data_IF_303050272218
#
_entry.id   IF_303050272218
#
_cell.length_a   1.000
_cell.length_b   1.000
_cell.length_c   1.000
_cell.angle_alpha   90.00
_cell.angle_beta   90.00
_cell.angle_gamma   90.00
#
_symmetry.space_group_name_H-M   'P 1'
#
loop_
_entity.id
_entity.type
_entity.pdbx_description
1 polymer ?
#
# COMPACT_ATOMS: atom_id res chain seq x y z
N UNK A 1 8.55 -6.96 57.77
CA UNK A 1 7.75 -7.29 58.91
C UNK A 1 8.25 -6.02 59.40
N UNK A 2 7.84 -4.55 59.42
CA UNK A 2 7.91 -3.83 60.81
C UNK A 2 6.99 -2.86 61.03
N UNK A 3 7.25 -2.17 61.92
CA UNK A 3 6.27 -1.88 62.58
C UNK A 3 5.62 -0.22 62.72
N UNK A 4 4.61 0.59 63.11
CA UNK A 4 4.21 1.79 63.61
C UNK A 4 5.75 3.17 63.34
N UNK A 5 4.68 4.14 63.23
CA UNK A 5 3.87 4.75 63.18
C UNK A 5 3.59 6.39 63.51
N UNK A 6 2.18 7.02 63.46
CA UNK A 6 2.40 8.12 63.35
C UNK A 6 3.45 9.13 63.03
N UNK A 7 2.42 10.57 62.89
CA UNK A 7 1.55 11.83 62.58
C UNK A 7 1.78 12.68 61.98
N UNK A 8 0.80 13.73 62.03
CA UNK A 8 -0.51 14.06 62.70
C UNK A 8 -1.85 14.36 61.55
N UNK A 9 -1.50 15.52 61.07
CA UNK A 9 -2.57 16.74 60.45
C UNK A 9 -2.19 17.53 59.73
N UNK A 10 -3.08 18.46 58.80
CA UNK A 10 -4.27 18.99 59.12
C UNK A 10 -5.34 19.72 58.40
N UNK A 11 -6.70 20.07 58.76
CA UNK A 11 -7.77 20.87 57.78
C UNK A 11 -7.14 22.06 56.26
N UNK A 12 -8.02 21.51 55.00
CA UNK A 12 -9.52 21.58 54.44
C UNK A 12 -10.18 23.49 54.86
N UNK A 13 -10.69 24.03 53.12
CA UNK A 13 -11.65 25.04 53.26
C UNK A 13 -11.00 25.45 52.25
N UNK A 14 -11.81 25.69 51.08
CA UNK A 14 -12.92 26.25 50.99
C UNK A 14 -13.98 27.34 50.62
N UNK A 15 -14.36 27.52 49.63
CA UNK A 15 -15.43 28.81 49.89
C UNK A 15 -14.58 30.13 48.48
N UNK A 16 -15.04 31.38 48.16
CA UNK A 16 -16.38 31.31 46.85
C UNK A 16 -16.36 32.46 46.58
N UNK A 17 -16.87 32.61 45.33
CA UNK A 17 -17.84 33.97 44.62
C UNK A 17 -17.15 35.35 45.11
N UNK A 18 -17.36 35.85 43.80
CA UNK A 18 -17.73 37.23 42.87
C UNK A 18 -17.48 37.90 41.69
N UNK A 19 -18.55 38.61 41.11
CA UNK A 19 -17.75 38.83 39.88
C UNK A 19 -17.61 39.98 39.50
N UNK A 20 -17.18 40.71 37.77
CA UNK A 20 -17.10 41.84 37.59
C UNK A 20 -17.11 42.46 35.89
N UNK A 21 -17.78 42.68 35.41
CA UNK A 21 -18.02 42.81 34.11
C UNK A 21 -17.45 44.60 33.85
N UNK A 22 -17.29 44.40 32.57
CA UNK A 22 -17.12 46.06 31.65
C UNK A 22 -17.32 45.78 30.29
N UNK A 23 -17.81 46.78 29.05
CA UNK A 23 -17.49 47.15 28.22
C UNK A 23 -17.06 47.61 27.70
N UNK A 24 -16.15 48.44 26.86
CA UNK A 24 -15.92 48.77 25.91
C UNK A 24 -15.83 48.71 24.09
N UNK A 25 -16.60 49.67 23.50
CA UNK A 25 -16.53 50.01 22.07
C UNK A 25 -15.49 50.81 21.21
N UNK A 26 -15.00 50.35 20.16
CA UNK A 26 -14.69 51.64 19.14
C UNK A 26 -13.07 50.88 18.84
N UNK A 27 -12.71 50.51 17.56
CA UNK A 27 -12.97 51.33 16.51
C UNK A 27 -11.28 51.73 15.75
N UNK A 28 -10.87 51.74 14.66
CA UNK A 28 -10.35 51.77 13.74
C UNK A 28 -9.16 52.22 13.17
N UNK A 29 -8.16 52.29 12.96
CA UNK A 29 -7.23 52.55 11.54
C UNK A 29 -5.74 51.88 11.52
N UNK A 30 -4.50 51.97 10.46
CA UNK A 30 -5.34 52.35 9.32
C UNK A 30 -4.47 51.44 8.08
N UNK A 31 -4.93 51.61 6.73
CA UNK A 31 -3.82 50.84 6.14
C UNK A 31 -2.37 51.27 5.51
N UNK A 32 -1.30 51.19 5.07
CA UNK A 32 -0.98 51.74 4.03
C UNK A 32 1.01 51.02 3.83
N UNK A 33 0.72 50.73 2.43
CA UNK A 33 2.04 51.04 1.61
C UNK A 33 3.22 49.63 2.15
N UNK A 34 3.89 48.77 0.99
CA UNK A 34 4.41 48.39 0.38
C UNK A 34 6.02 49.28 0.21
N UNK A 35 7.12 48.91 0.25
CA UNK A 35 8.15 49.09 -0.51
C UNK A 35 8.80 48.74 -1.11
N UNK A 36 9.42 49.10 -2.39
CA UNK A 36 9.80 48.69 -3.27
C UNK A 36 11.75 48.58 -3.36
N UNK A 37 12.20 47.31 -3.07
CA UNK A 37 13.60 47.58 -3.87
C UNK A 37 14.63 47.26 -2.95
N UNK A 38 15.79 46.42 -3.51
CA UNK A 38 17.13 46.61 -2.86
C UNK A 38 17.87 45.19 -2.15
N UNK A 39 18.85 45.04 -2.66
CA UNK A 39 19.61 43.87 -1.86
C UNK A 39 19.48 42.42 -2.26
N UNK A 40 20.12 42.12 -3.23
CA UNK A 40 19.90 40.48 -3.48
C UNK A 40 21.10 39.79 -2.57
N UNK A 41 20.31 37.98 -2.34
CA UNK A 41 21.56 37.04 -2.33
C UNK A 41 21.10 35.75 -2.69
N UNK A 42 21.92 35.07 -3.56
CA UNK A 42 21.39 34.07 -4.02
C UNK A 42 21.29 32.86 -3.28
N UNK A 43 20.24 31.94 -3.20
CA UNK A 43 20.02 30.62 -2.75
C UNK A 43 19.79 29.46 -3.84
N UNK A 44 20.16 28.37 -4.50
CA UNK A 44 19.54 28.27 -5.65
C UNK A 44 18.89 26.86 -4.67
N UNK A 45 17.59 26.09 -5.09
CA UNK A 45 16.33 25.31 -4.53
C UNK A 45 15.10 25.52 -4.97
N UNK A 46 14.43 26.33 -6.09
CA UNK A 46 13.31 26.63 -6.50
C UNK A 46 12.62 25.26 -7.21
N UNK A 47 11.99 24.79 -6.40
CA UNK A 47 10.86 23.40 -6.48
C UNK A 47 10.21 24.07 -8.06
N UNK A 48 10.20 23.13 -8.78
CA UNK A 48 10.11 23.89 -10.28
C UNK A 48 8.42 23.78 -10.21
N UNK A 49 7.42 24.75 -10.52
CA UNK A 49 5.86 24.89 -10.41
C UNK A 49 5.86 23.98 -11.92
N UNK A 50 5.19 22.30 -11.67
CA UNK A 50 4.88 21.53 -13.11
C UNK A 50 3.56 21.82 -13.57
N UNK A 51 3.71 22.98 -14.52
CA UNK A 51 2.42 23.15 -15.65
C UNK A 51 1.45 21.95 -16.12
N UNK A 52 0.37 21.79 -15.86
CA UNK A 52 -0.77 20.93 -16.53
C UNK A 52 -1.00 21.13 -18.26
N UNK A 53 -0.03 20.58 -19.01
CA UNK A 53 -0.23 20.52 -20.32
C UNK A 53 0.94 19.19 -21.09
N UNK A 54 1.09 18.20 -20.61
CA UNK A 54 1.76 17.27 -21.32
C UNK A 54 0.87 16.01 -20.80
N UNK A 55 0.61 15.40 -22.04
CA UNK A 55 0.48 13.74 -21.55
C UNK A 55 1.44 12.96 -21.35
N UNK A 56 1.37 12.42 -19.85
CA UNK A 56 1.78 11.65 -19.08
C UNK A 56 1.99 10.13 -20.19
N UNK A 57 3.03 10.00 -21.16
CA UNK A 57 3.53 8.89 -21.51
C UNK A 57 4.55 8.11 -20.82
N UNK A 58 4.64 8.10 -19.09
CA UNK A 58 5.56 7.14 -18.99
C UNK A 58 4.79 5.57 -18.58
N UNK A 59 4.94 4.53 -18.99
CA UNK A 59 4.93 3.45 -18.18
C UNK A 59 5.53 2.82 -18.13
N UNK A 60 6.71 2.87 -17.52
CA UNK A 60 7.60 1.89 -17.27
C UNK A 60 6.60 0.94 -15.93
N UNK A 61 6.52 -0.22 -15.92
CA UNK A 61 6.39 -1.10 -14.90
C UNK A 61 7.85 -1.76 -14.65
N UNK A 62 7.92 -2.51 -13.39
CA UNK A 62 9.00 -3.53 -13.02
C UNK A 62 9.08 -4.80 -14.58
N UNK A 63 7.98 -4.73 -15.28
CA UNK A 63 8.03 -5.49 -16.01
C UNK A 63 8.85 -5.55 -18.05
N UNK A 64 9.26 -4.53 -17.82
CA UNK A 64 10.54 -4.16 -18.82
C UNK A 64 11.51 -4.59 -18.87
N UNK A 65 11.89 -5.03 -20.24
CA UNK A 65 12.91 -6.13 -20.27
C UNK A 65 14.63 -6.09 -19.72
N UNK A 66 14.90 -4.52 -19.83
CA UNK A 66 15.92 -3.92 -19.21
C UNK A 66 15.82 -4.44 -17.49
N UNK A 67 14.66 -3.41 -17.17
CA UNK A 67 14.37 -3.37 -15.74
C UNK A 67 14.19 -4.81 -15.02
N UNK A 68 13.92 -5.99 -15.27
CA UNK A 68 13.68 -7.12 -15.29
C UNK A 68 15.06 -8.01 -15.12
N UNK A 69 15.67 -7.72 -16.64
CA UNK A 69 17.30 -8.04 -16.13
C UNK A 69 17.74 -7.63 -15.09
N UNK A 70 17.55 -6.01 -14.33
CA UNK A 70 18.24 -5.79 -13.18
C UNK A 70 17.92 -6.07 -12.38
N UNK A 71 16.44 -6.36 -12.03
CA UNK A 71 16.27 -7.20 -10.69
C UNK A 71 16.54 -8.36 -10.88
N UNK A 72 16.76 -9.55 -11.55
CA UNK A 72 17.08 -10.57 -11.71
C UNK A 72 18.52 -10.46 -10.90
N UNK A 73 19.69 -9.41 -11.60
CA UNK A 73 20.92 -9.52 -10.99
C UNK A 73 20.87 -8.97 -9.73
N UNK A 74 19.87 -8.13 -9.17
CA UNK A 74 20.26 -7.94 -8.27
C UNK A 74 19.82 -8.67 -7.23
N UNK A 75 18.78 -9.56 -7.41
CA UNK A 75 18.48 -10.84 -6.38
C UNK A 75 19.72 -11.71 -6.24
N UNK A 76 20.15 -11.63 -7.44
CA UNK A 76 21.37 -12.84 -6.80
C UNK A 76 22.56 -12.68 -6.94
N UNK A 77 23.19 -11.08 -6.59
CA UNK A 77 23.74 -9.98 -6.01
C UNK A 77 23.67 -9.76 -4.79
N UNK A 78 22.35 -9.44 -3.89
CA UNK A 78 22.04 -9.54 -2.92
C UNK A 78 20.81 -10.74 -2.58
N UNK A 79 20.95 -11.85 -2.38
CA UNK A 79 20.20 -12.36 -2.05
C UNK A 79 19.76 -12.09 -0.33
N UNK A 80 17.95 -12.00 -0.42
CA UNK A 80 17.73 -12.08 0.64
C UNK A 80 18.30 -12.38 2.03
N UNK A 81 18.86 -11.26 3.13
CA UNK A 81 19.43 -11.90 4.09
C UNK A 81 18.62 -13.25 4.74
N UNK A 82 18.99 -14.62 5.18
CA UNK A 82 18.28 -15.51 5.93
C UNK A 82 17.80 -14.73 6.83
N UNK A 83 16.57 -14.55 6.81
CA UNK A 83 15.69 -13.47 7.62
C UNK A 83 16.11 -13.69 9.03
N UNK A 84 16.03 -12.75 10.55
CA UNK A 84 16.02 -12.88 11.26
C UNK A 84 14.67 -13.23 11.88
N UNK A 85 14.96 -14.58 11.68
CA UNK A 85 13.36 -14.76 11.75
C UNK A 85 13.20 -15.04 13.24
N UNK A 86 13.63 -15.56 14.38
CA UNK A 86 13.07 -15.15 15.31
C UNK A 86 12.33 -13.71 16.10
N UNK A 87 12.95 -12.80 15.29
CA UNK A 87 12.44 -11.02 15.27
C UNK A 87 11.27 -10.80 14.33
N UNK A 88 11.47 -11.50 13.04
CA UNK A 88 10.26 -11.62 12.11
C UNK A 88 9.16 -12.21 12.88
N UNK A 89 9.05 -13.45 13.65
CA UNK A 89 8.21 -14.36 14.02
C UNK A 89 7.79 -13.37 15.54
N UNK A 90 8.46 -12.70 16.52
CA UNK A 90 8.11 -12.12 17.15
C UNK A 90 7.32 -10.77 16.74
N UNK A 91 7.58 -10.11 15.64
CA UNK A 91 6.98 -9.01 14.99
C UNK A 91 5.78 -9.83 14.38
N UNK A 92 5.52 -10.51 14.00
CA UNK A 92 3.90 -11.41 12.82
C UNK A 92 3.32 -11.65 14.19
N UNK A 93 3.94 -11.98 15.58
CA UNK A 93 2.88 -12.49 16.82
C UNK A 93 2.29 -11.46 17.48
N UNK A 94 3.19 -10.45 17.50
CA UNK A 94 2.55 -9.13 18.01
C UNK A 94 1.56 -8.32 17.08
N UNK A 95 2.17 -8.21 15.78
CA UNK A 95 0.98 -7.36 14.93
C UNK A 95 -0.36 -8.76 14.98
N UNK A 96 -0.39 -10.25 15.10
CA UNK A 96 -1.21 -10.81 15.32
C UNK A 96 -1.50 -10.51 16.11
N UNK A 97 -1.75 -10.06 17.56
CA UNK A 97 -2.20 -9.93 18.70
C UNK A 97 -3.04 -9.17 18.94
N UNK A 98 -2.31 -7.67 18.27
CA UNK A 98 -3.14 -6.38 18.05
C UNK A 98 -4.37 -6.81 16.80
N UNK A 99 -3.66 -7.37 16.24
CA UNK A 99 -5.09 -7.83 15.05
C UNK A 99 -6.26 -8.68 16.35
N UNK A 100 -6.22 -9.05 16.83
CA UNK A 100 -6.90 -9.97 16.92
C UNK A 100 -7.93 -9.13 17.72
N UNK A 101 -7.96 -7.95 18.28
CA UNK A 101 -8.34 -6.75 18.82
C UNK A 101 -9.68 -6.49 17.75
N UNK A 102 -9.95 -6.67 17.08
CA UNK A 102 -10.84 -6.05 15.84
C UNK A 102 -12.10 -6.63 16.36
N UNK A 103 -13.09 -5.57 16.17
CA UNK A 103 -14.64 -6.28 16.79
C UNK A 103 -15.09 -6.98 15.44
N UNK A 104 -15.14 -6.61 14.28
CA UNK A 104 -15.46 -7.66 13.49
C UNK A 104 -14.84 -8.72 12.67
N UNK A 105 -15.78 -9.64 12.66
CA UNK A 105 -15.57 -10.89 12.56
C UNK A 105 -15.63 -11.43 11.15
N UNK A 106 -15.80 -12.53 10.82
CA UNK A 106 -15.24 -12.53 9.09
C UNK A 106 -15.84 -14.50 9.46
N UNK A 107 -15.76 -15.55 8.11
CA UNK A 107 -15.24 -16.82 8.09
C UNK A 107 -14.09 -16.49 8.17
N UNK A 108 -13.42 -17.64 9.12
CA UNK A 108 -11.69 -18.00 8.61
C UNK A 108 -11.56 -19.20 7.96
N UNK A 109 -10.49 -19.05 7.34
CA UNK A 109 -9.81 -20.36 6.41
C UNK A 109 -10.17 -21.86 7.23
N UNK A 110 -10.55 -21.82 8.35
CA UNK A 110 -10.75 -23.14 9.40
C UNK A 110 -12.49 -23.27 9.03
N UNK A 111 -13.04 -22.07 8.80
CA UNK A 111 -14.75 -22.30 8.76
C UNK A 111 -15.27 -21.71 10.46
N UNK A 112 -14.73 -21.34 11.34
CA UNK A 112 -14.54 -20.65 12.44
C UNK A 112 -14.86 -19.31 12.51
N UNK A 113 -15.50 -18.08 12.54
CA UNK A 113 -15.04 -17.02 13.14
C UNK A 113 -13.86 -16.28 13.40
N UNK A 114 -13.13 -15.53 12.61
CA UNK A 114 -12.14 -15.02 13.07
C UNK A 114 -12.09 -13.64 12.74
N UNK A 115 -10.92 -12.39 13.78
CA UNK A 115 -11.59 -11.27 13.41
C UNK A 115 -10.97 -11.14 12.16
N UNK A 116 -11.87 -9.41 11.26
CA UNK A 116 -11.38 -9.55 10.17
C UNK A 116 -10.32 -8.86 10.29
N UNK A 117 -9.49 -8.22 10.64
CA UNK A 117 -7.77 -7.83 10.30
C UNK A 117 -7.18 -9.06 10.46
N UNK A 118 -7.05 -9.77 11.34
CA UNK A 118 -6.24 -10.96 11.38
C UNK A 118 -6.72 -11.87 10.55
N UNK A 119 -7.35 -12.00 9.86
CA UNK A 119 -8.15 -12.90 8.74
C UNK A 119 -7.36 -12.56 7.42
N UNK A 120 -7.29 -11.22 6.99
CA UNK A 120 -7.37 -10.18 6.20
C UNK A 120 -5.21 -10.52 5.86
N UNK A 121 -5.15 -9.79 7.44
CA UNK A 121 -3.42 -10.03 7.16
C UNK A 121 -2.78 -11.69 6.76
N UNK A 122 -3.51 -12.58 7.23
CA UNK A 122 -3.37 -14.03 6.71
C UNK A 122 -3.13 -14.16 5.40
N UNK A 123 -4.68 -13.98 4.96
CA UNK A 123 -4.66 -14.18 3.95
C UNK A 123 -3.49 -12.74 2.40
N UNK A 124 -3.14 -12.13 3.10
CA UNK A 124 -2.39 -11.09 2.36
C UNK A 124 -0.39 -11.86 2.28
N UNK A 125 -0.77 -12.16 3.45
CA UNK A 125 0.89 -12.79 3.64
C UNK A 125 0.90 -13.79 2.95
N UNK A 126 -0.47 -14.84 2.67
CA UNK A 126 -0.55 -15.96 1.97
C UNK A 126 -0.43 -15.55 0.30
N UNK A 127 -0.77 -14.64 -0.22
CA UNK A 127 -0.31 -14.44 -1.13
C UNK A 127 0.67 -13.51 -1.54
N UNK A 128 1.35 -13.13 -0.84
CA UNK A 128 2.85 -12.45 -1.01
C UNK A 128 3.57 -13.41 -1.03
N UNK A 129 3.58 -14.57 -0.17
CA UNK A 129 4.01 -16.10 -0.14
C UNK A 129 4.42 -16.75 -1.23
N UNK A 130 2.90 -16.50 -2.10
CA UNK A 130 3.12 -17.28 -3.74
C UNK A 130 3.42 -16.69 -4.44
N UNK A 131 3.90 -15.27 -4.48
CA UNK A 131 3.98 -14.42 -5.16
C UNK A 131 5.92 -14.54 -5.60
N UNK A 132 6.51 -14.07 -3.80
CA UNK A 132 7.64 -14.12 -4.01
C UNK A 132 7.91 -15.38 -2.43
N UNK A 133 8.58 -16.61 -2.64
CA UNK A 133 8.50 -17.49 -1.84
C UNK A 133 10.08 -17.15 -0.93
N UNK A 134 10.34 -16.13 -1.01
CA UNK A 134 11.75 -15.81 -0.64
C UNK A 134 11.48 -14.01 -0.16
N UNK A 135 10.24 -13.82 0.01
CA UNK A 135 10.08 -12.69 0.33
C UNK A 135 11.34 -11.98 1.60
N UNK A 136 11.61 -11.14 1.61
CA UNK A 136 12.10 -10.55 2.60
C UNK A 136 11.23 -10.23 4.23
N UNK A 137 12.13 -9.99 5.18
CA UNK A 137 11.35 -9.97 6.70
C UNK A 137 10.25 -8.40 6.38
N UNK A 138 10.61 -7.25 5.83
CA UNK A 138 10.21 -6.12 5.64
C UNK A 138 8.84 -6.30 4.48
N UNK A 139 9.16 -7.50 3.77
CA UNK A 139 7.66 -7.66 2.53
C UNK A 139 6.33 -8.18 3.68
N UNK A 140 7.03 -8.96 4.35
CA UNK A 140 6.76 -10.20 5.43
C UNK A 140 5.36 -9.18 6.46
N UNK A 141 6.33 -8.35 7.16
CA UNK A 141 5.87 -7.30 8.29
C UNK A 141 4.60 -6.57 7.20
N UNK A 142 5.12 -5.39 6.19
CA UNK A 142 3.90 -4.87 5.22
C UNK A 142 3.02 -5.89 5.12
N UNK A 143 2.61 -7.02 4.62
CA UNK A 143 1.73 -7.80 4.20
C UNK A 143 1.31 -8.17 5.84
N UNK A 144 1.54 -8.36 6.71
CA UNK A 144 1.00 -8.86 8.11
C UNK A 144 0.44 -7.45 8.66
N UNK A 145 1.06 -6.43 8.33
CA UNK A 145 0.86 -5.12 9.39
C UNK A 145 0.12 -3.87 8.38
N UNK A 146 -0.36 -3.96 7.66
CA UNK A 146 -0.83 -2.86 6.31
C UNK A 146 -1.74 -2.26 6.73
N UNK A 147 -2.49 -3.14 7.81
CA UNK A 147 -3.88 -2.97 8.15
C UNK A 147 -3.79 -2.64 9.26
N UNK A 148 -2.69 -2.73 10.37
CA UNK A 148 -2.95 -3.17 12.11
C UNK A 148 -3.74 -2.01 13.01
N UNK A 149 -4.26 -2.28 12.95
CA UNK A 149 -5.07 -1.45 14.48
C UNK A 149 -6.32 -0.92 14.06
N UNK A 150 -6.31 -0.61 12.44
CA UNK A 150 -7.13 0.16 11.43
C UNK A 150 -8.74 0.19 11.60
N UNK A 151 -9.54 -0.61 12.57
CA UNK A 151 -10.75 -0.45 13.36
C UNK A 151 -10.99 0.96 14.05
N UNK A 152 -9.48 1.07 14.39
CA UNK A 152 -9.45 2.55 15.53
C UNK A 152 -9.14 3.65 14.52
N UNK A 153 -9.07 3.78 13.43
CA UNK A 153 -8.78 4.93 12.30
C UNK A 153 -10.38 5.77 11.97
N UNK A 154 -11.62 5.08 13.12
CA UNK A 154 -12.64 5.91 13.41
C UNK A 154 -12.23 7.07 14.67
N UNK A 155 -11.36 6.87 15.34
CA UNK A 155 -11.12 8.00 15.91
C UNK A 155 -10.66 9.45 15.33
N UNK A 156 -10.12 9.21 14.63
CA UNK A 156 -9.63 10.03 12.93
C UNK A 156 -10.44 10.51 12.73
N UNK A 157 -11.66 11.44 12.81
CA UNK A 157 -12.70 11.74 11.95
C UNK A 157 -12.38 12.44 10.99
N UNK A 158 -13.27 12.19 10.01
CA UNK A 158 -12.72 13.20 8.22
C UNK A 158 -13.89 15.09 8.90
N UNK A 159 -14.79 15.24 9.55
CA UNK A 159 -15.14 16.38 9.88
C UNK A 159 -14.15 17.35 10.74
N UNK A 160 -12.87 16.83 11.19
CA UNK A 160 -12.20 17.57 12.18
C UNK A 160 -11.35 18.42 11.36
N UNK A 161 -11.30 17.86 9.52
CA UNK A 161 -10.18 18.45 8.58
C UNK A 161 -11.29 19.16 7.53
N UNK A 162 -10.91 20.70 7.40
CA UNK A 162 -11.49 21.14 6.21
C UNK A 162 -12.40 20.78 4.94
N UNK A 163 -13.60 20.96 4.71
CA UNK A 163 -14.14 20.59 3.48
C UNK A 163 -13.36 20.76 2.10
N UNK A 164 -11.90 20.66 1.91
CA UNK A 164 -11.51 20.68 0.81
C UNK A 164 -9.97 20.24 0.57
N UNK A 165 -9.63 20.06 -0.29
CA UNK A 165 -8.38 19.17 -0.82
C UNK A 165 -7.65 18.94 -0.01
N UNK A 166 -7.40 20.36 0.77
CA UNK A 166 -5.71 20.40 1.48
C UNK A 166 -6.25 19.21 3.06
N UNK A 167 -7.49 19.68 3.41
CA UNK A 167 -8.01 18.78 4.57
C UNK A 167 -8.38 17.19 4.09
N UNK A 168 -8.80 16.93 3.18
CA UNK A 168 -8.78 15.59 2.42
C UNK A 168 -7.34 14.98 2.84
N UNK A 169 -6.48 15.95 2.08
CA UNK A 169 -4.69 14.99 2.06
C UNK A 169 -4.46 15.16 3.50
N UNK A 170 -4.69 15.86 4.61
CA UNK A 170 -4.60 16.31 5.49
C UNK A 170 -4.74 14.62 6.52
N UNK A 171 -6.42 14.87 6.37
CA UNK A 171 -6.87 13.62 7.18
C UNK A 171 -6.01 12.05 6.26
N UNK A 172 -5.88 11.87 5.25
CA UNK A 172 -5.63 10.87 4.52
C UNK A 172 -3.95 10.54 5.46
N UNK A 173 -3.39 11.40 5.61
CA UNK A 173 -1.61 11.45 5.58
C UNK A 173 -1.55 11.33 7.26
N UNK A 174 -2.77 11.77 8.21
CA UNK A 174 -2.88 11.02 9.85
C UNK A 174 -2.87 9.83 9.66
N UNK A 175 -4.11 9.31 9.09
CA UNK A 175 -4.55 8.51 9.24
C UNK A 175 -3.12 7.18 8.65
N UNK A 176 -2.32 7.35 7.59
CA UNK A 176 -1.05 6.70 7.08
C UNK A 176 -0.24 6.66 8.40
N UNK A 177 0.15 7.85 9.15
CA UNK A 177 1.11 7.84 9.81
C UNK A 177 0.73 7.61 11.60
N UNK A 178 -0.86 6.80 11.48
CA UNK A 178 -1.41 6.08 12.54
C UNK A 178 -0.63 4.71 12.38
N UNK A 179 -0.51 4.46 10.95
CA UNK A 179 -0.72 2.98 10.58
C UNK A 179 0.79 2.96 10.81
N UNK A 180 1.77 3.67 9.82
CA UNK A 180 2.59 3.54 10.08
C UNK A 180 3.49 3.52 11.19
N UNK A 181 3.20 4.65 12.07
CA UNK A 181 3.23 4.53 13.39
C UNK A 181 3.32 3.63 14.46
N UNK A 182 2.05 2.66 14.36
CA UNK A 182 1.90 1.87 15.30
C UNK A 182 2.63 0.22 14.13
N UNK A 183 2.52 0.50 13.03
CA UNK A 183 3.71 -1.01 12.71
C UNK A 183 5.27 -0.81 12.79
N UNK A 184 5.59 0.40 13.02
CA UNK A 184 7.01 0.41 13.49
C UNK A 184 7.36 0.46 15.03
N UNK A 185 6.44 0.70 15.79
CA UNK A 185 6.46 0.51 17.23
C UNK A 185 7.00 -0.75 17.59
N UNK A 186 6.01 -2.00 17.02
CA UNK A 186 6.03 -2.82 17.22
C UNK A 186 7.23 -3.70 15.96
N UNK A 187 7.99 -3.33 15.38
CA UNK A 187 9.12 -3.25 14.74
C UNK A 187 9.94 -2.76 16.30
N UNK A 188 10.39 -2.46 16.03
CA UNK A 188 11.04 -1.27 17.53
C UNK A 188 11.14 -2.54 18.82
N UNK A 189 10.10 -3.31 18.87
CA UNK A 189 10.01 -4.12 19.92
C UNK A 189 10.39 -5.14 19.85
N UNK A 190 10.32 -5.85 18.33
CA UNK A 190 10.81 -6.92 17.93
C UNK A 190 12.44 -6.90 17.64
N UNK A 191 13.38 -5.75 17.73
CA UNK A 191 15.01 -5.34 17.65
C UNK A 191 14.91 -4.95 16.09
N UNK A 192 14.10 -4.46 15.58
CA UNK A 192 14.14 -4.09 14.13
C UNK A 192 14.84 -2.53 14.49
N UNK A 193 15.86 -1.90 13.38
CA UNK A 193 17.00 -0.74 13.59
C UNK A 193 16.74 -0.05 12.50
N UNK A 194 16.89 1.06 12.29
CA UNK A 194 17.87 1.57 11.00
C UNK A 194 17.18 1.60 9.50
N UNK A 195 17.60 0.95 8.53
CA UNK A 195 17.26 1.04 7.43
C UNK A 195 15.79 0.26 6.90
N UNK A 196 15.75 -0.93 7.85
CA UNK A 196 14.52 -1.86 7.73
C UNK A 196 12.75 -0.70 8.04
N UNK A 197 13.21 -0.05 9.52
CA UNK A 197 12.17 1.00 9.68
C UNK A 197 11.74 1.75 8.70
N UNK A 198 12.93 2.57 8.54
CA UNK A 198 12.83 3.64 7.23
C UNK A 198 12.28 3.06 6.26
N UNK A 199 12.38 2.05 5.66
CA UNK A 199 11.67 1.20 4.78
C UNK A 199 11.03 1.41 4.80
N UNK A 200 9.91 0.32 5.73
CA UNK A 200 8.00 -0.11 6.09
C UNK A 200 7.64 1.58 6.18
N UNK A 201 7.95 2.30 7.61
CA UNK A 201 7.73 4.02 7.37
C UNK A 201 7.21 4.27 6.12
N UNK A 202 8.39 4.83 5.46
CA UNK A 202 8.28 5.14 3.54
C UNK A 202 6.93 4.63 3.23
N UNK A 203 6.64 3.57 3.20
CA UNK A 203 6.09 2.41 2.46
C UNK A 203 4.76 2.96 2.91
N UNK A 204 4.57 3.05 4.21
CA UNK A 204 3.29 2.91 4.63
C UNK A 204 2.82 4.35 4.34
N UNK A 205 3.42 5.72 4.90
CA UNK A 205 3.11 6.56 4.08
C UNK A 205 3.61 7.22 2.89
N UNK A 206 3.52 6.09 2.13
CA UNK A 206 4.02 6.43 0.60
C UNK A 206 5.04 7.58 0.18
N UNK A 207 5.70 7.78 0.69
CA UNK A 207 7.26 8.81 1.08
C UNK A 207 8.14 8.48 0.18
N UNK A 208 9.23 8.96 -0.63
CA UNK A 208 10.49 8.30 -1.45
C UNK A 208 9.88 6.94 -2.20
N UNK A 209 8.92 6.38 -2.38
CA UNK A 209 8.77 4.81 -2.31
C UNK A 209 8.23 4.66 -4.06
N UNK A 210 9.02 4.23 -4.76
CA UNK A 210 8.65 3.81 -6.37
C UNK A 210 6.69 3.23 -6.64
N UNK A 211 6.45 4.35 -7.30
CA UNK A 211 5.11 3.93 -7.33
C UNK A 211 4.64 2.81 -9.20
N UNK A 212 4.80 1.43 -8.38
CA UNK A 212 4.26 0.28 -9.51
C UNK A 212 3.98 0.35 -11.00
N UNK A 213 3.61 1.66 -11.08
CA UNK A 213 2.61 2.10 -12.66
C UNK A 213 3.61 2.92 -13.47
N UNK A 214 4.94 3.36 -12.63
CA UNK A 214 5.97 4.26 -13.37
C UNK A 214 7.03 4.27 -12.75
N UNK A 215 8.01 3.32 -12.67
CA UNK A 215 9.17 3.53 -12.41
C UNK A 215 10.24 4.01 -13.26
N UNK A 216 9.61 4.67 -14.28
CA UNK A 216 10.64 5.84 -15.09
C UNK A 216 10.59 7.16 -14.41
N UNK A 217 10.06 7.14 -13.55
CA UNK A 217 10.21 8.43 -12.12
C UNK A 217 11.35 8.44 -11.42
N UNK A 218 11.84 6.80 -11.37
CA UNK A 218 12.47 6.77 -10.69
C UNK A 218 13.76 6.50 -10.91
N UNK A 219 14.94 6.87 -10.18
CA UNK A 219 16.28 6.50 -10.96
C UNK A 219 16.91 5.76 -10.05
N UNK A 220 16.42 4.21 -10.92
CA UNK A 220 16.85 2.68 -10.14
C UNK A 220 18.58 2.28 -10.67
N UNK A 221 18.79 3.01 -11.32
CA UNK A 221 20.26 3.01 -11.86
C UNK A 221 20.81 4.55 -11.65
N UNK A 222 21.45 5.02 -10.91
CA UNK A 222 21.77 5.90 -10.17
C UNK A 222 23.24 6.49 -11.14
N UNK A 223 23.63 7.65 -10.54
CA UNK A 223 24.78 8.32 -11.03
C UNK A 223 25.94 7.41 -11.53
N UNK A 224 26.57 7.73 -12.83
CA UNK A 224 27.89 6.29 -13.35
C UNK A 224 26.88 5.33 -13.36
N UNK A 225 25.63 4.43 -13.46
CA UNK A 225 25.25 3.52 -13.46
C UNK A 225 25.47 2.61 -12.50
N UNK A 226 25.26 3.52 -11.08
CA UNK A 226 25.81 2.79 -9.67
C UNK A 226 23.84 2.62 -9.16
N UNK A 227 23.68 1.46 -9.32
CA UNK A 227 22.33 0.66 -8.66
C UNK A 227 22.22 1.28 -7.71
N UNK A 228 21.24 2.08 -7.91
CA UNK A 228 20.00 2.32 -6.29
C UNK A 228 19.38 0.76 -5.03
N UNK A 229 19.73 0.05 -5.19
CA UNK A 229 19.60 -0.91 -4.69
C UNK A 229 18.54 -1.42 -3.44
N UNK A 230 18.54 0.13 -2.70
CA UNK A 230 17.60 0.59 -1.60
C UNK A 230 16.13 0.72 -2.29
N UNK A 231 16.14 1.61 -3.18
CA UNK A 231 15.20 2.09 -4.00
C UNK A 231 14.77 0.94 -5.31
N UNK A 232 15.35 0.26 -5.48
CA UNK A 232 15.05 -1.05 -7.10
C UNK A 232 14.52 -2.41 -5.70
N UNK A 233 14.72 -2.70 -3.65
CA UNK A 233 14.09 -2.82 -3.31
C UNK A 233 12.85 -2.56 -2.73
N UNK A 234 12.89 -1.28 -2.26
CA UNK A 234 11.51 -0.30 -2.47
C UNK A 234 10.63 -0.98 -3.79
N UNK A 235 11.19 -0.65 -4.98
CA UNK A 235 10.07 -0.48 -6.07
C UNK A 235 9.48 -2.24 -6.06
N UNK A 236 10.64 -3.45 -5.73
CA UNK A 236 9.80 -5.18 -5.70
C UNK A 236 8.81 -5.44 -4.36
N UNK A 237 8.92 -4.73 -3.01
CA UNK A 237 8.17 -4.60 -2.31
C UNK A 237 7.04 -3.99 -2.92
N UNK A 238 7.00 -2.83 -3.07
CA UNK A 238 5.92 -1.81 -3.91
C UNK A 238 4.64 -2.67 -5.06
N UNK A 239 5.91 -3.68 -5.93
CA UNK A 239 4.73 -4.23 -6.62
C UNK A 239 4.41 -5.57 -5.84
N UNK A 240 4.98 -6.23 -5.59
CA UNK A 240 4.30 -7.29 -5.04
C UNK A 240 3.32 -7.04 -3.81
N UNK A 241 3.48 -6.45 -3.36
CA UNK A 241 1.96 -5.84 -2.30
C UNK A 241 0.74 -5.34 -3.21
N UNK A 242 1.03 -4.74 -4.09
CA UNK A 242 0.12 -4.03 -4.98
C UNK A 242 -0.59 -5.57 -5.91
N UNK A 243 0.70 -6.61 -6.13
CA UNK A 243 0.10 -7.59 -6.83
C UNK A 243 -0.86 -8.59 -5.82
N UNK A 244 -0.19 -8.79 -4.25
CA UNK A 244 -1.17 -9.72 -3.69
C UNK A 244 -2.48 -9.08 -2.94
N UNK A 245 -2.23 -7.93 -3.21
CA UNK A 245 -3.73 -7.02 -2.50
C UNK A 245 -4.82 -6.82 -3.89
N UNK A 246 -4.40 -7.29 -4.95
CA UNK A 246 -5.36 -7.30 -6.26
C UNK A 246 -5.54 -8.60 -6.34
N UNK A 247 -4.75 -9.74 -6.47
CA UNK A 247 -5.26 -11.24 -6.18
C UNK A 247 -5.94 -11.52 -4.93
N UNK A 248 -5.96 -10.54 -3.79
CA UNK A 248 -6.56 -10.76 -2.70
C UNK A 248 -8.11 -10.45 -3.09
N UNK A 249 -8.33 -9.40 -3.53
CA UNK A 249 -9.76 -9.16 -4.33
C UNK A 249 -10.22 -9.62 -5.17
N UNK A 250 -9.18 -10.15 -5.99
CA UNK A 250 -10.29 -11.27 -7.00
C UNK A 250 -10.67 -13.01 -5.88
N UNK A 251 -9.81 -13.08 -5.22
CA UNK A 251 -10.20 -14.08 -4.29
C UNK A 251 -11.15 -14.15 -3.73
N UNK A 252 -11.12 -13.01 -2.83
CA UNK A 252 -12.35 -12.78 -1.56
C UNK A 252 -13.35 -11.53 -2.06
N UNK A 253 -13.24 -10.54 -2.84
CA UNK A 253 -14.31 -9.97 -3.04
C UNK A 253 -15.10 -9.34 -4.15
N UNK A 254 -14.49 -10.03 -5.29
CA UNK A 254 -14.80 -9.66 -6.62
C UNK A 254 -16.08 -10.62 -7.00
N UNK A 255 -16.21 -11.84 -6.51
CA UNK A 255 -17.90 -12.12 -7.18
C UNK A 255 -18.62 -11.81 -6.33
N UNK A 256 -18.70 -11.49 -5.01
CA UNK A 256 -19.38 -10.40 -4.43
C UNK A 256 -19.71 -9.12 -4.80
N UNK A 257 -19.25 -8.54 -5.44
CA UNK A 257 -18.95 -7.41 -6.26
C UNK A 257 -19.56 -7.57 -7.39
N UNK A 258 -19.11 -8.34 -8.37
CA UNK A 258 -20.03 -8.68 -9.42
C UNK A 258 -21.46 -9.20 -9.35
N UNK A 259 -21.86 -9.42 -7.96
CA UNK A 259 -23.03 -10.10 -8.60
C UNK A 259 -24.05 -8.94 -8.09
N UNK A 260 -23.22 -8.02 -6.99
CA UNK A 260 -24.44 -6.96 -6.07
C UNK A 260 -23.99 -5.63 -6.73
N UNK A 261 -23.28 -5.55 -7.54
CA UNK A 261 -22.88 -3.84 -8.39
C UNK A 261 -23.10 -3.85 -9.71
N UNK A 262 -23.89 -3.11 -10.17
CA UNK A 262 -24.18 -2.89 -11.79
C UNK A 262 -21.99 -2.94 -12.20
N UNK A 263 -22.63 -3.65 -13.62
CA UNK A 263 -21.64 -3.60 -14.32
C UNK A 263 -20.38 -2.67 -14.78
N UNK A 264 -20.91 -1.22 -14.86
CA UNK A 264 -19.78 -0.35 -14.78
C UNK A 264 -18.87 -0.10 -13.73
N UNK A 265 -19.67 -0.02 -12.32
CA UNK A 265 -19.04 0.15 -10.98
C UNK A 265 -18.66 -1.30 -10.56
N UNK A 266 -18.39 -2.58 -10.85
CA UNK A 266 -17.76 -3.36 -11.16
C UNK A 266 -16.33 -2.84 -11.92
N UNK A 267 -16.53 -2.71 -13.44
CA UNK A 267 -15.13 -2.19 -13.88
C UNK A 267 -14.40 -1.36 -13.25
N UNK A 268 -15.41 0.11 -13.17
CA UNK A 268 -14.41 0.74 -12.11
C UNK A 268 -13.37 0.36 -11.02
N UNK A 269 -14.58 -0.71 -10.29
CA UNK A 269 -13.42 -0.67 -9.26
C UNK A 269 -12.69 -2.08 -9.60
N UNK A 270 -12.97 -2.94 -10.49
CA UNK A 270 -11.73 -3.70 -11.13
C UNK A 270 -10.54 -2.97 -11.36
N UNK A 271 -11.10 -2.08 -12.40
CA UNK A 271 -9.95 -0.50 -13.07
C UNK A 271 -8.94 -0.58 -11.93
N UNK A 272 -9.37 0.01 -10.37
CA UNK A 272 -8.98 0.37 -9.55
C UNK A 272 -7.94 -0.42 -8.78
N UNK A 273 -7.98 -1.74 -8.32
CA UNK A 273 -7.28 -2.42 -8.09
C UNK A 273 -6.38 -2.98 -8.62
N UNK A 274 -6.53 -3.59 -9.89
CA UNK A 274 -6.03 -3.94 -10.92
C UNK A 274 -4.81 -3.27 -11.68
N UNK A 275 -5.14 -1.38 -11.27
CA UNK A 275 -4.46 -0.98 -12.24
C UNK A 275 -2.64 -0.63 -12.06
N UNK A 276 -2.17 -1.71 -11.28
CA UNK A 276 -1.02 -2.08 -11.06
C UNK A 276 -0.46 -3.26 -11.25
N UNK A 277 -1.06 -4.25 -11.79
CA UNK A 277 -0.67 -5.65 -11.84
C UNK A 277 0.63 -5.90 -12.30
N UNK A 278 1.65 -6.85 -12.09
CA UNK A 278 2.85 -7.01 -12.86
C UNK A 278 1.90 -8.55 -14.10
N UNK A 279 3.34 -8.49 -15.11
CA UNK A 279 2.63 -9.49 -16.16
C UNK A 279 2.62 -10.73 -14.99
N UNK A 280 3.33 -11.49 -13.87
CA UNK A 280 3.35 -12.83 -12.91
C UNK A 280 2.04 -12.51 -12.76
N UNK A 281 1.93 -11.27 -11.89
CA UNK A 281 0.03 -11.67 -11.44
C UNK A 281 -0.79 -11.39 -12.26
N UNK A 282 -0.93 -10.86 -13.20
CA UNK A 282 -1.81 -11.23 -14.62
C UNK A 282 -2.15 -12.87 -14.96
N UNK A 283 -1.42 -13.39 -15.09
CA UNK A 283 -0.76 -14.76 -15.32
C UNK A 283 -1.58 -15.52 -13.95
N UNK A 284 -1.04 -15.41 -12.55
CA UNK A 284 -1.68 -15.76 -11.43
C UNK A 284 -3.26 -15.26 -11.37
N UNK A 285 -3.64 -14.49 -11.51
CA UNK A 285 -5.48 -13.95 -11.76
C UNK A 285 -6.24 -14.99 -12.46
N UNK A 286 -5.71 -15.41 -13.57
CA UNK A 286 -6.40 -15.78 -14.75
C UNK A 286 -6.35 -17.48 -14.31
N UNK A 287 -5.27 -18.05 -13.46
CA UNK A 287 -5.12 -19.30 -13.33
C UNK A 287 -5.75 -19.78 -11.88
N UNK A 288 -6.25 -18.49 -11.15
CA UNK A 288 -6.26 -18.78 -9.73
C UNK A 288 -7.77 -19.43 -9.78
N UNK A 289 -8.94 -19.61 -10.90
CA UNK A 289 -10.41 -20.11 -10.52
C UNK A 289 -10.69 -19.67 -12.29
N UNK A 290 -11.61 -20.54 -12.13
CA UNK A 290 -12.71 -20.86 -13.35
C UNK A 290 -13.39 -19.30 -13.67
N UNK A 291 -13.15 -18.72 -14.72
CA UNK A 291 -13.76 -17.77 -14.84
C UNK A 291 -14.95 -17.72 -15.88
N UNK A 292 -15.93 -16.88 -15.30
CA UNK A 292 -16.54 -17.17 -17.00
C UNK A 292 -16.79 -16.06 -18.02
N UNK A 293 -17.13 -16.27 -18.96
CA UNK A 293 -16.63 -15.65 -20.07
C UNK A 293 -16.81 -14.16 -20.17
N UNK A 294 -18.37 -13.60 -19.29
CA UNK A 294 -18.85 -12.26 -19.13
C UNK A 294 -17.47 -11.19 -17.91
N UNK A 295 -17.22 -12.45 -16.63
CA UNK A 295 -16.36 -11.86 -16.34
C UNK A 295 -14.45 -11.37 -16.73
N UNK A 296 -14.49 -12.85 -17.45
CA UNK A 296 -13.11 -12.74 -18.55
C UNK A 296 -13.07 -11.04 -19.34
N UNK A 297 -14.52 -10.97 -19.94
CA UNK A 297 -14.60 -10.00 -20.67
C UNK A 297 -14.13 -8.83 -19.92
N UNK A 298 -14.73 -8.95 -18.89
CA UNK A 298 -14.86 -7.72 -17.61
C UNK A 298 -13.28 -7.34 -16.94
N UNK A 299 -12.84 -8.31 -17.04
CA UNK A 299 -11.42 -8.13 -16.10
C UNK A 299 -10.10 -7.76 -17.85
N UNK A 300 -10.27 -8.52 -18.62
CA UNK A 300 -9.37 -8.45 -19.91
C UNK A 300 -9.78 -6.57 -20.39
N UNK A 301 -10.82 -6.12 -19.77
CA UNK A 301 -11.68 -4.51 -19.97
C UNK A 301 -10.56 -3.70 -19.20
N UNK A 302 -10.16 -4.38 -17.87
CA UNK A 302 -9.70 -3.55 -16.06
C UNK A 302 -8.50 -3.45 -16.35
N UNK A 303 -7.31 -4.68 -17.16
CA UNK A 303 -6.25 -4.90 -17.02
C UNK A 303 -5.75 -3.26 -17.30
N UNK A 304 -4.01 -3.29 -16.96
CA UNK A 304 -3.33 -2.07 -17.65
C UNK A 304 -2.77 -2.82 -18.67
N UNK A 305 -2.79 -2.09 -19.51
CA UNK A 305 -2.00 -1.66 -21.33
C UNK A 305 -0.46 -1.32 -20.61
N UNK A 306 0.33 -2.38 -21.28
CA UNK A 306 0.32 -3.15 -22.67
C UNK A 306 -0.42 -3.85 -22.67
N UNK A 307 -0.66 -4.84 -21.72
CA UNK A 307 -0.97 -6.41 -22.11
C UNK A 307 -2.18 -6.50 -22.49
N UNK A 308 -2.11 -6.97 -23.56
CA UNK A 308 -3.23 -7.54 -24.38
C UNK A 308 -3.98 -9.06 -23.85
N UNK A 309 -5.03 -9.33 -23.56
CA UNK A 309 -5.64 -9.98 -22.64
C UNK A 309 -5.07 -11.62 -23.74
N UNK A 310 -5.10 -11.16 -25.45
CA UNK A 310 -4.81 -12.43 -26.05
C UNK A 310 -3.25 -13.48 -25.54
N UNK A 311 -2.34 -12.01 -25.53
CA UNK A 311 -0.99 -12.75 -24.78
C UNK A 311 -0.65 -13.54 -23.42
N UNK A 312 -1.91 -12.69 -22.93
CA UNK A 312 -1.69 -13.52 -21.45
C UNK A 312 -2.25 -14.83 -21.81
N UNK A 313 -3.23 -15.08 -22.54
CA UNK A 313 -4.09 -16.15 -22.36
C UNK A 313 -3.24 -17.62 -22.96
N UNK A 314 -2.57 -16.73 -24.33
CA UNK A 314 -1.14 -17.57 -24.77
C UNK A 314 -0.21 -17.84 -23.40
N UNK A 315 0.15 -17.28 -23.11
CA UNK A 315 1.06 -16.84 -21.99
C UNK A 315 0.71 -18.45 -20.73
N UNK A 316 -0.63 -18.39 -20.51
CA UNK A 316 -1.59 -19.07 -19.33
C UNK A 316 -1.74 -20.82 -20.19
N UNK A 317 -1.99 -20.88 -21.45
CA UNK A 317 -2.54 -21.91 -21.51
C UNK A 317 -1.56 -22.59 -22.67
N UNK A 318 -0.73 -22.33 -23.42
CA UNK A 318 0.54 -22.17 -24.25
C UNK A 318 0.24 -21.72 -25.75
N UNK A 319 0.82 -21.79 -26.56
CA UNK A 319 0.81 -21.55 -28.02
C UNK A 319 -0.44 -21.96 -28.90
N UNK A 320 -0.54 -23.29 -28.36
CA UNK A 320 -1.91 -23.99 -29.49
C UNK A 320 -3.07 -23.96 -28.89
N UNK A 321 -3.50 -23.37 -27.49
CA UNK A 321 -4.87 -22.85 -27.16
C UNK A 321 -5.24 -21.73 -28.06
N UNK A 322 -4.46 -20.70 -28.46
CA UNK A 322 -4.48 -19.66 -28.88
C UNK A 322 -5.17 -18.94 -30.10
N UNK A 323 -5.02 -19.97 -31.18
CA UNK A 323 -5.45 -19.88 -32.26
C UNK A 323 -7.29 -19.95 -32.54
N UNK A 324 -7.37 -19.06 -33.17
CA UNK A 324 -8.85 -19.17 -33.36
C UNK A 324 -9.38 -19.89 -34.47
N UNK A 325 -8.34 -20.63 -34.97
CA UNK A 325 -8.34 -22.15 -35.27
C UNK A 325 -8.57 -23.19 -34.35
N UNK A 326 -9.75 -23.74 -34.12
CA UNK A 326 -9.73 -24.71 -33.01
C UNK A 326 -8.85 -25.43 -32.54
N UNK A 327 -8.08 -26.05 -31.78
CA UNK A 327 -7.76 -27.55 -31.99
C UNK A 327 -8.99 -28.37 -31.20
N UNK A 328 -9.42 -28.64 -32.60
CA UNK A 328 -10.56 -29.99 -32.62
C UNK A 328 -9.29 -30.92 -33.38
N UNK A 329 -8.99 -31.91 -32.52
CA UNK A 329 -8.51 -33.21 -32.62
C UNK A 329 -8.66 -33.67 -33.91
N UNK A 330 -9.87 -33.41 -34.18
CA UNK A 330 -9.86 -34.14 -36.12
C UNK A 330 -9.17 -33.76 -36.95
N UNK A 331 -8.59 -32.28 -36.89
CA UNK A 331 -7.79 -31.95 -37.58
C UNK A 331 -5.79 -31.89 -37.80
N UNK A 332 -5.98 -32.99 -36.02
CA UNK A 332 -4.28 -33.02 -35.80
C UNK A 332 -3.40 -33.82 -37.02
N UNK A 333 -3.81 -34.14 -38.02
CA UNK A 333 -2.97 -34.33 -39.05
C UNK A 333 -3.19 -33.77 -41.02
N UNK A 334 -4.13 -32.35 -40.29
CA UNK A 334 -4.43 -31.83 -41.71
C UNK A 334 -3.36 -31.10 -42.14
N UNK A 335 -2.99 -31.01 -43.04
CA UNK A 335 -1.33 -30.57 -43.83
C UNK A 335 -2.39 -29.29 -44.57
N UNK A 336 -1.29 -28.10 -44.82
CA UNK A 336 -1.50 -26.79 -45.19
C UNK A 336 -0.77 -26.16 -46.32
N UNK A 337 -0.75 -27.26 -47.25
CA UNK A 337 0.06 -26.46 -48.41
C UNK A 337 -1.04 -25.90 -49.54
#
# INVERSE_FOLDING_TARGET
MLAAGQRQASCRGSRSIVAGTAHSRGAPLPPRRAPCGGGGSASPGGEAAVGRGARHVARATLDEPELRTLVVKLRKETPPPPGKRPMLDACIAKIDEINSGDPKTVPGDSGRPEPFRLAYSKWLTKWVLKLDPQACDELLILARGKNIESWKLAEIKRDDYAPNTGGQKGWEFDRKRWLAGRLTDVMKDAGYEGAALTLVEDVMMGRNVPNPRDMRLHDLVGPFGLKNNGLLLAACIMQTLADAEALLFLDRNFEEAFDRMPANEVEALARRELGALSEEAVVAAMRMKKWSPVQEKLLARALPKPFRFTDILRATEGVAASSLHPGDHRYANFDYE
#
